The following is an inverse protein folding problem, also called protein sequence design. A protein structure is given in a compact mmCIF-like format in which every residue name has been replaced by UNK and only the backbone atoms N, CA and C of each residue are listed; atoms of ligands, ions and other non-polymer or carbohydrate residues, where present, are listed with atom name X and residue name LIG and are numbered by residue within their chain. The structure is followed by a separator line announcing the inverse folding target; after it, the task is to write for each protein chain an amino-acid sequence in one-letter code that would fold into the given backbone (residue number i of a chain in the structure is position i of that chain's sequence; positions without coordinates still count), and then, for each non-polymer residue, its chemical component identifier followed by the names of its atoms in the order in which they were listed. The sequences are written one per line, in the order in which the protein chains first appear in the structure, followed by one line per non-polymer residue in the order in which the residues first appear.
data_IF_445777549203
#
_entry.id   IF_445777549203
#
_cell.length_a   1.000
_cell.length_b   1.000
_cell.length_c   1.000
_cell.angle_alpha   90.00
_cell.angle_beta   90.00
_cell.angle_gamma   90.00
#
_symmetry.space_group_name_H-M   'P 1'
#
loop_
_entity.id
_entity.type
_entity.pdbx_description
1 polymer ?
#
# COMPACT_ATOMS: atom_id res chain seq x y z
N UNK A 1 10.99 19.28 -30.42
CA UNK A 1 10.30 18.50 -29.44
C UNK A 1 11.13 17.66 -28.48
N UNK A 2 11.17 18.14 -27.27
CA UNK A 2 11.72 17.64 -26.10
C UNK A 2 11.66 15.79 -26.62
N UNK A 3 12.67 15.44 -25.27
CA UNK A 3 12.80 13.63 -25.37
C UNK A 3 11.15 13.57 -24.29
N UNK A 4 10.89 12.39 -24.81
CA UNK A 4 9.72 11.95 -23.87
C UNK A 4 9.67 11.92 -22.17
N UNK A 5 9.62 12.26 -21.50
CA UNK A 5 9.80 12.35 -20.08
C UNK A 5 8.56 11.48 -19.57
N UNK A 6 9.24 10.50 -18.86
CA UNK A 6 9.08 9.25 -17.72
C UNK A 6 9.42 9.63 -16.14
N UNK A 7 8.36 9.51 -15.21
CA UNK A 7 8.58 9.71 -14.08
C UNK A 7 8.85 8.14 -13.40
N UNK A 8 9.57 8.17 -12.49
CA UNK A 8 9.23 6.92 -11.82
C UNK A 8 9.34 7.05 -9.90
N UNK A 9 8.61 6.80 -9.13
CA UNK A 9 8.72 6.81 -7.78
C UNK A 9 8.04 5.95 -6.71
N UNK A 10 9.00 5.03 -6.01
CA UNK A 10 8.51 4.17 -5.36
C UNK A 10 9.59 3.28 -5.13
N UNK A 11 9.89 2.15 -4.31
CA UNK A 11 11.01 1.29 -3.90
C UNK A 11 11.60 0.59 -5.10
N UNK A 12 12.75 0.84 -5.31
CA UNK A 12 13.46 0.01 -6.29
C UNK A 12 13.73 -1.38 -5.87
N UNK A 13 12.78 -2.26 -6.11
CA UNK A 13 12.31 -3.46 -6.13
C UNK A 13 11.93 -4.41 -7.16
N UNK A 14 12.13 -5.77 -7.28
CA UNK A 14 11.09 -6.40 -8.09
C UNK A 14 10.01 -6.47 -8.23
N UNK A 15 9.44 -6.72 -6.94
CA UNK A 15 7.99 -6.26 -7.07
C UNK A 15 7.08 -5.22 -7.33
N UNK A 16 8.44 -4.01 -7.51
CA UNK A 16 7.47 -2.58 -7.98
C UNK A 16 7.87 -2.94 -9.29
N UNK A 17 8.30 -4.00 -10.18
CA UNK A 17 8.90 -3.78 -11.24
C UNK A 17 10.13 -3.14 -11.86
N UNK A 18 10.40 -2.82 -10.91
CA UNK A 18 11.92 -1.39 -11.09
C UNK A 18 13.09 -2.32 -12.30
N UNK A 19 12.45 -3.89 -11.87
CA UNK A 19 13.75 -4.47 -13.10
C UNK A 19 13.51 -4.46 -13.97
N UNK A 20 12.17 -4.21 -14.45
CA UNK A 20 11.93 -4.12 -15.95
C UNK A 20 11.97 -2.71 -16.66
N UNK A 21 12.27 -1.65 -15.56
CA UNK A 21 12.83 -0.42 -15.86
C UNK A 21 14.13 -0.76 -16.06
N UNK A 22 15.10 -1.19 -15.55
CA UNK A 22 16.14 -0.74 -15.89
C UNK A 22 16.75 -1.94 -17.41
N UNK A 23 16.03 -3.16 -17.24
CA UNK A 23 16.41 -3.90 -18.43
C UNK A 23 15.96 -3.21 -19.86
N UNK A 24 14.72 -2.26 -19.39
CA UNK A 24 14.14 -1.72 -20.72
C UNK A 24 14.85 -0.54 -21.09
N UNK A 25 15.68 0.24 -20.06
CA UNK A 25 16.76 0.96 -20.51
C UNK A 25 18.05 0.31 -21.33
N UNK A 26 18.31 -0.74 -20.84
CA UNK A 26 19.56 -1.62 -21.63
C UNK A 26 18.93 -1.65 -22.65
N UNK A 27 17.74 -2.25 -23.14
CA UNK A 27 17.19 -2.35 -24.55
C UNK A 27 17.35 -1.17 -25.06
N UNK A 28 16.56 -0.18 -24.76
CA UNK A 28 17.33 0.86 -25.80
C UNK A 28 18.32 1.77 -25.80
N UNK A 29 19.30 1.41 -24.75
CA UNK A 29 20.79 1.90 -24.58
C UNK A 29 21.68 0.53 -25.95
N UNK A 30 20.74 -0.51 -26.29
CA UNK A 30 21.48 -1.42 -27.66
C UNK A 30 21.23 -1.15 -28.60
N UNK A 31 20.01 -0.36 -28.75
CA UNK A 31 19.54 -0.29 -30.08
C UNK A 31 19.81 1.54 -30.75
N UNK A 32 20.05 2.08 -29.63
CA UNK A 32 20.19 3.72 -30.17
C UNK A 32 21.58 4.25 -28.79
N UNK A 33 22.74 5.01 -29.27
CA UNK A 33 23.35 5.54 -28.33
C UNK A 33 22.85 6.15 -27.47
N UNK A 34 21.99 6.88 -27.77
CA UNK A 34 21.01 7.99 -27.10
C UNK A 34 20.11 7.37 -26.36
N UNK A 35 18.93 8.07 -25.82
CA UNK A 35 17.71 6.91 -25.35
C UNK A 35 17.07 8.47 -25.76
N UNK A 36 15.58 7.73 -26.06
CA UNK A 36 14.25 8.40 -26.82
C UNK A 36 13.61 9.19 -25.79
N UNK A 37 13.71 8.93 -24.48
CA UNK A 37 13.43 9.60 -23.14
C UNK A 37 14.07 9.97 -22.56
N UNK A 38 13.58 11.03 -21.48
CA UNK A 38 14.49 11.33 -19.99
C UNK A 38 13.77 10.25 -18.94
N UNK A 39 14.04 10.06 -18.14
CA UNK A 39 13.59 9.19 -17.04
C UNK A 39 13.98 9.44 -15.62
N UNK A 40 13.15 10.22 -14.57
CA UNK A 40 13.57 10.82 -13.54
C UNK A 40 13.02 10.01 -12.27
N UNK A 41 14.14 8.75 -11.79
CA UNK A 41 13.46 8.32 -10.13
C UNK A 41 13.86 8.73 -9.45
N UNK A 42 12.57 8.85 -8.58
CA UNK A 42 13.29 8.61 -7.24
C UNK A 42 12.60 7.89 -6.22
N UNK A 43 13.10 7.23 -5.03
CA UNK A 43 13.60 5.52 -4.20
C UNK A 43 14.53 5.34 -3.87
N UNK A 44 14.52 4.55 -3.25
CA UNK A 44 15.63 3.58 -2.55
C UNK A 44 15.30 1.86 -2.58
N UNK A 45 16.40 1.05 -2.84
CA UNK A 45 15.81 -0.33 -2.82
C UNK A 45 17.05 -1.48 -3.22
N UNK A 46 16.90 -2.58 -3.89
CA UNK A 46 17.86 -3.35 -3.78
C UNK A 46 18.75 -2.55 -5.36
N UNK A 47 18.11 -1.85 -6.01
CA UNK A 47 18.15 -1.78 -7.37
C UNK A 47 19.35 -0.82 -7.51
N UNK A 48 19.35 0.61 -6.30
CA UNK A 48 20.12 1.63 -6.35
C UNK A 48 21.34 1.71 -6.75
N UNK A 49 22.17 0.36 -6.75
CA UNK A 49 23.41 0.71 -7.39
C UNK A 49 23.39 0.53 -8.52
N UNK A 50 22.77 -0.39 -9.73
CA UNK A 50 22.49 -0.81 -10.75
C UNK A 50 22.16 0.57 -11.46
N UNK A 51 21.03 1.06 -10.89
CA UNK A 51 20.42 2.59 -11.24
C UNK A 51 21.61 3.36 -10.83
N UNK A 52 22.47 3.68 -10.67
CA UNK A 52 23.24 4.76 -10.32
C UNK A 52 24.88 4.04 -11.50
N UNK A 53 24.95 3.15 -11.72
CA UNK A 53 25.85 2.61 -12.54
C UNK A 53 24.96 3.09 -14.51
N UNK A 54 24.11 3.25 -14.52
CA UNK A 54 23.23 3.22 -16.05
C UNK A 54 23.09 4.83 -16.03
N UNK A 55 23.27 5.27 -14.78
CA UNK A 55 23.18 7.65 -14.85
C UNK A 55 25.13 7.48 -15.55
N UNK A 56 25.74 6.93 -15.62
CA UNK A 56 26.90 7.17 -15.75
C UNK A 56 27.04 6.60 -17.48
N UNK A 57 26.28 5.97 -17.74
CA UNK A 57 26.59 5.99 -19.30
C UNK A 57 25.47 6.05 -20.15
N UNK A 58 24.25 6.55 -19.62
CA UNK A 58 23.06 6.94 -20.14
C UNK A 58 22.51 8.56 -19.39
N UNK A 59 23.08 9.52 -20.11
CA UNK A 59 22.89 11.31 -19.50
C UNK A 59 21.24 11.33 -19.11
N UNK A 60 20.61 10.65 -19.82
CA UNK A 60 19.17 11.08 -19.85
C UNK A 60 18.27 9.99 -18.51
N UNK A 61 19.15 9.54 -17.50
CA UNK A 61 18.85 8.47 -16.55
C UNK A 61 19.31 9.55 -15.02
N UNK A 62 18.14 9.85 -14.27
CA UNK A 62 18.28 10.82 -13.22
C UNK A 62 17.92 10.25 -12.30
N UNK A 63 18.88 9.78 -11.21
CA UNK A 63 18.49 8.87 -9.91
C UNK A 63 18.65 10.03 -8.73
N UNK A 64 17.22 10.33 -8.14
CA UNK A 64 17.36 11.79 -7.17
C UNK A 64 17.31 10.45 -5.49
N UNK A 65 17.62 9.39 -5.50
CA UNK A 65 17.24 8.45 -3.67
C UNK A 65 15.90 9.06 -3.58
N UNK A 66 15.50 8.66 -1.99
CA UNK A 66 14.30 8.60 -1.45
C UNK A 66 14.06 10.32 -1.47
N UNK A 67 13.18 10.88 -2.07
CA UNK A 67 12.41 12.18 -1.89
C UNK A 67 11.05 12.69 -1.00
N UNK A 68 10.73 13.60 -0.67
CA UNK A 68 9.58 13.64 -0.66
C UNK A 68 8.59 14.12 -1.72
N UNK A 69 6.94 14.17 -1.36
CA UNK A 69 6.64 14.57 -2.68
C UNK A 69 6.69 15.90 -2.77
N UNK A 70 6.74 16.84 -2.44
CA UNK A 70 7.13 18.54 -2.77
C UNK A 70 8.40 18.57 -3.63
N UNK A 71 9.62 17.83 -3.27
CA UNK A 71 10.58 17.69 -4.31
C UNK A 71 10.16 16.91 -5.89
N UNK A 72 9.51 16.11 -5.95
CA UNK A 72 9.05 15.13 -6.60
C UNK A 72 7.74 15.69 -7.86
N UNK A 73 6.98 16.58 -7.38
CA UNK A 73 5.91 17.28 -7.64
C UNK A 73 7.01 18.59 -8.63
N UNK A 74 7.96 19.18 -8.62
CA UNK A 74 8.64 19.75 -8.89
C UNK A 74 9.49 19.52 -10.74
N UNK A 75 9.41 17.72 -10.66
CA UNK A 75 9.81 17.46 -11.37
C UNK A 75 8.69 16.53 -12.45
N UNK A 76 7.42 17.15 -11.76
CA UNK A 76 6.06 16.34 -13.17
C UNK A 76 5.78 17.37 -14.55
N UNK A 77 6.14 18.31 -14.48
CA UNK A 77 5.68 19.21 -15.42
C UNK A 77 7.16 18.48 -16.67
N UNK A 78 8.06 18.20 -16.58
CA UNK A 78 8.79 17.20 -17.19
C UNK A 78 8.90 16.11 -17.57
N UNK A 79 7.49 15.40 -17.32
CA UNK A 79 7.30 14.40 -17.46
C UNK A 79 6.22 14.51 -18.26
N UNK A 80 5.77 13.03 -19.19
CA UNK A 80 4.46 12.78 -19.84
C UNK A 80 3.90 11.53 -19.27
N UNK A 81 4.98 10.85 -18.66
CA UNK A 81 4.14 9.69 -18.04
C UNK A 81 4.82 9.42 -16.55
N UNK A 82 4.05 8.25 -15.77
CA UNK A 82 4.11 8.01 -14.56
C UNK A 82 4.59 6.64 -15.09
N UNK A 83 5.69 5.94 -14.65
CA UNK A 83 6.11 4.35 -15.05
C UNK A 83 5.65 3.55 -13.52
N UNK A 84 4.75 2.51 -13.69
CA UNK A 84 4.25 1.87 -12.19
C UNK A 84 4.32 0.71 -13.02
N UNK A 85 4.93 0.17 -13.71
CA UNK A 85 5.06 -1.94 -14.11
C UNK A 85 5.13 -2.74 -12.56
N UNK A 86 4.66 -2.99 -11.47
CA UNK A 86 4.34 -3.57 -10.79
C UNK A 86 4.08 -4.69 -10.87
N UNK A 87 4.85 -5.71 -11.14
CA UNK A 87 4.42 -7.46 -11.32
C UNK A 87 3.79 -7.13 -9.81
N UNK A 88 3.91 -7.27 -8.53
CA UNK A 88 3.06 -7.40 -7.52
C UNK A 88 1.71 -6.67 -7.72
N UNK A 89 0.60 -7.81 -6.92
CA UNK A 89 -0.82 -7.07 -6.88
C UNK A 89 -0.75 -5.95 -6.19
N UNK A 90 -1.14 -5.00 -6.50
CA UNK A 90 -1.55 -3.47 -6.18
C UNK A 90 -2.71 -3.64 -5.26
N UNK A 91 -2.57 -3.25 -3.72
CA UNK A 91 -4.22 -2.98 -2.89
C UNK A 91 -4.98 -1.56 -4.02
N UNK A 92 -3.91 -0.84 -4.14
CA UNK A 92 -4.74 0.37 -4.40
C UNK A 92 -3.62 1.31 -5.36
N UNK A 93 -2.58 1.19 -4.80
CA UNK A 93 -1.58 2.30 -5.61
C UNK A 93 -1.64 3.51 -5.59
N UNK A 94 -1.23 4.05 -4.27
CA UNK A 94 -0.90 5.64 -3.89
C UNK A 94 -0.16 6.07 -4.87
N UNK A 95 1.01 6.26 -5.27
CA UNK A 95 1.61 6.55 -6.41
C UNK A 95 1.13 7.07 -7.35
N UNK A 96 0.24 5.68 -7.82
CA UNK A 96 -0.56 6.18 -9.74
C UNK A 96 -1.67 7.25 -8.83
N UNK A 97 -2.48 6.76 -8.19
CA UNK A 97 -3.67 8.26 -7.25
C UNK A 97 -2.88 9.83 -7.49
N UNK A 98 -1.49 9.69 -7.26
CA UNK A 98 -0.53 10.54 -7.02
C UNK A 98 -0.03 11.25 -8.25
N UNK A 99 0.38 10.56 -9.43
CA UNK A 99 0.75 10.64 -10.76
C UNK A 99 -0.85 11.02 -10.94
N UNK A 100 -1.99 10.47 -11.12
CA UNK A 100 -2.98 11.20 -12.05
C UNK A 100 -3.45 12.08 -11.38
N UNK A 101 -3.60 12.38 -10.18
CA UNK A 101 -3.92 13.61 -9.37
C UNK A 101 -3.23 15.11 -10.00
N UNK A 102 -2.07 14.78 -10.82
CA UNK A 102 -1.32 15.80 -11.43
C UNK A 102 -1.50 16.04 -12.73
N UNK A 103 -2.20 15.29 -13.35
CA UNK A 103 -2.27 15.39 -14.54
C UNK A 103 -1.50 14.12 -15.66
N UNK A 104 -0.85 13.53 -14.20
CA UNK A 104 0.15 12.45 -15.08
C UNK A 104 -0.45 11.20 -15.72
N UNK A 105 -0.57 10.27 -16.80
CA UNK A 105 -1.23 9.49 -17.14
C UNK A 105 -0.08 8.31 -16.25
N UNK A 106 -0.70 7.00 -16.27
CA UNK A 106 0.23 6.05 -15.53
C UNK A 106 -0.23 4.74 -16.49
N UNK A 107 1.39 4.51 -16.87
CA UNK A 107 2.05 3.18 -17.11
C UNK A 107 1.89 1.93 -16.88
N UNK A 108 1.28 0.92 -16.76
CA UNK A 108 1.32 -0.27 -15.44
C UNK A 108 0.65 -1.32 -16.10
N UNK A 109 0.40 -2.48 -14.99
CA UNK A 109 -0.24 -3.76 -15.61
C UNK A 109 -1.62 -3.77 -15.07
N UNK A 110 -2.92 -3.14 -15.93
CA UNK A 110 -4.44 -2.88 -14.78
C UNK A 110 -4.98 -4.16 -14.01
N UNK A 111 -4.35 -4.47 -12.95
CA UNK A 111 -4.66 -5.77 -12.50
C UNK A 111 -4.76 -4.94 -10.91
N UNK A 112 -5.79 -5.50 -10.26
CA UNK A 112 -5.94 -5.57 -8.46
C UNK A 112 -6.49 -3.95 -8.44
N UNK A 113 -5.61 -3.02 -7.45
CA UNK A 113 -5.70 -1.66 -7.23
C UNK A 113 -5.07 -1.28 -8.71
N UNK A 114 -4.24 -1.56 -9.31
CA UNK A 114 -3.93 -0.14 -10.32
C UNK A 114 -5.25 -0.02 -11.50
N UNK A 115 -5.93 -1.41 -11.24
CA UNK A 115 -7.11 -1.07 -12.65
C UNK A 115 -7.75 -0.46 -13.04
N UNK A 116 -7.92 0.51 -12.22
CA UNK A 116 -8.97 1.63 -12.49
C UNK A 116 -7.81 3.06 -12.71
N UNK A 117 -7.08 2.79 -12.64
CA UNK A 117 -5.90 3.84 -12.74
C UNK A 117 -5.18 3.69 -13.96
N UNK A 118 -5.05 3.05 -14.67
CA UNK A 118 -4.34 2.43 -15.79
C UNK A 118 -5.51 2.64 -17.08
N UNK A 119 -5.41 3.64 -17.93
CA UNK A 119 -5.72 3.52 -19.49
C UNK A 119 -5.62 2.40 -20.45
N UNK A 120 -6.57 2.13 -21.28
CA UNK A 120 -6.13 0.97 -22.04
C UNK A 120 -5.04 0.78 -22.91
N UNK A 121 -4.50 2.13 -23.27
CA UNK A 121 -3.83 2.42 -23.78
C UNK A 121 -2.43 2.16 -23.73
N UNK A 122 -1.88 2.49 -22.22
CA UNK A 122 -1.08 2.27 -21.11
C UNK A 122 -0.88 1.09 -20.25
N UNK A 123 -1.74 0.19 -20.55
CA UNK A 123 -2.17 -1.01 -20.07
C UNK A 123 -0.67 -2.32 -20.82
N UNK A 124 0.13 -2.69 -19.95
CA UNK A 124 0.84 -3.68 -19.59
C UNK A 124 0.53 -4.78 -19.97
N UNK A 125 -0.89 -5.01 -19.54
CA UNK A 125 -1.40 -6.61 -19.86
C UNK A 125 -1.97 -6.68 -21.14
N UNK A 126 -1.96 -5.76 -21.98
CA UNK A 126 -2.40 -5.81 -23.30
C UNK A 126 -1.14 -5.73 -23.99
N UNK A 127 -0.37 -5.73 -23.82
CA UNK A 127 0.94 -5.64 -24.39
C UNK A 127 1.86 -6.59 -24.67
N UNK A 128 2.11 -7.01 -26.13
CA UNK A 128 3.08 -8.02 -26.68
C UNK A 128 4.47 -7.67 -25.88
N UNK A 129 5.25 -9.31 -25.09
CA UNK A 129 6.41 -8.98 -25.02
C UNK A 129 6.61 -10.68 -23.86
N UNK A 130 8.05 -10.88 -24.30
CA UNK A 130 8.10 -12.52 -23.36
C UNK A 130 8.53 -12.03 -22.02
N UNK A 131 8.50 -10.79 -21.37
CA UNK A 131 8.74 -10.68 -20.24
C UNK A 131 8.14 -9.24 -19.91
N UNK A 132 8.41 -8.35 -18.40
CA UNK A 132 7.96 -7.22 -18.46
C UNK A 132 8.42 -6.29 -19.01
N UNK A 133 9.96 -6.44 -18.91
CA UNK A 133 10.67 -5.14 -20.07
C UNK A 133 10.42 -5.15 -21.49
N UNK A 134 10.28 -6.37 -22.00
CA UNK A 134 9.97 -6.33 -23.47
C UNK A 134 8.37 -5.71 -23.58
N UNK A 135 7.42 -5.82 -22.71
CA UNK A 135 5.78 -5.11 -22.80
C UNK A 135 5.96 -3.73 -22.48
N UNK A 136 6.90 -2.80 -21.52
CA UNK A 136 7.35 -1.62 -21.61
C UNK A 136 8.41 -1.47 -22.30
N UNK A 137 9.29 -1.49 -23.30
CA UNK A 137 10.07 -1.30 -24.33
C UNK A 137 9.12 -1.33 -25.87
N UNK A 138 8.37 -2.19 -25.57
CA UNK A 138 7.05 -2.13 -26.81
C UNK A 138 5.99 -1.02 -27.12
N UNK A 139 5.71 -0.98 -25.97
CA UNK A 139 4.88 0.16 -25.33
C UNK A 139 5.67 1.72 -25.07
N UNK A 140 6.85 2.03 -24.74
CA UNK A 140 7.58 2.75 -24.94
C UNK A 140 8.13 3.83 -26.20
N UNK A 141 7.98 2.68 -27.25
CA UNK A 141 8.13 2.86 -28.65
C UNK A 141 6.80 3.41 -29.12
N UNK A 142 5.75 3.18 -28.74
CA UNK A 142 4.59 3.50 -29.41
C UNK A 142 3.84 4.93 -29.00
N UNK A 143 4.97 5.29 -28.05
CA UNK A 143 3.84 6.51 -27.60
C UNK A 143 4.23 8.04 -28.19
N UNK A 144 3.18 8.87 -27.84
CA UNK A 144 3.45 10.15 -28.68
C UNK A 144 4.27 11.14 -27.47
N UNK A 145 5.20 11.82 -28.22
CA UNK A 145 5.73 12.74 -27.36
C UNK A 145 4.50 13.78 -26.32
N UNK A 146 3.16 13.76 -27.52
CA UNK A 146 2.27 14.46 -26.38
C UNK A 146 1.36 13.42 -25.87
N UNK A 147 1.58 14.04 -24.19
CA UNK A 147 0.59 12.73 -23.02
C UNK A 147 -0.73 12.64 -23.64
N UNK A 148 -0.92 10.99 -23.39
CA UNK A 148 -2.13 10.78 -23.44
C UNK A 148 -3.07 11.20 -22.31
N UNK A 149 -3.53 12.24 -22.31
CA UNK A 149 -4.24 12.88 -21.00
C UNK A 149 -5.91 12.59 -20.57
N UNK A 150 -6.21 12.15 -21.88
CA UNK A 150 -7.74 11.67 -22.20
C UNK A 150 -7.80 11.04 -20.93
N UNK A 151 -9.05 11.38 -19.61
CA UNK A 151 -9.93 10.83 -18.67
C UNK A 151 -8.82 10.74 -17.77
N UNK A 152 -7.44 11.26 -18.00
CA UNK A 152 -6.77 11.61 -16.31
C UNK A 152 -7.05 11.88 -15.07
N UNK A 153 -7.96 13.13 -15.50
CA UNK A 153 -8.54 14.00 -14.61
C UNK A 153 -9.58 13.88 -14.38
N UNK A 154 -10.17 13.51 -14.99
CA UNK A 154 -11.60 12.32 -13.90
C UNK A 154 -11.18 11.21 -13.45
N UNK A 155 -10.19 10.46 -14.10
CA UNK A 155 -9.83 9.35 -12.67
C UNK A 155 -9.30 9.81 -11.65
N UNK A 156 -8.07 10.73 -11.81
CA UNK A 156 -7.88 11.16 -10.51
C UNK A 156 -8.90 11.73 -9.68
N UNK A 157 -10.05 12.60 -10.16
CA UNK A 157 -10.97 12.79 -9.19
C UNK A 157 -11.47 12.19 -8.64
N UNK A 158 -12.24 11.02 -9.46
CA UNK A 158 -13.01 10.17 -8.41
C UNK A 158 -12.06 9.96 -6.82
N UNK A 159 -11.39 9.99 -6.79
CA UNK A 159 -10.41 9.71 -5.44
C UNK A 159 -9.77 10.84 -4.67
N UNK A 160 -10.50 12.51 -5.62
CA UNK A 160 -9.83 13.82 -4.60
C UNK A 160 -10.37 13.78 -3.27
N UNK A 161 -9.58 14.60 -2.67
CA UNK A 161 -9.79 14.62 -1.11
C UNK A 161 -10.76 15.22 -0.79
N UNK A 162 -11.66 15.94 -1.38
CA UNK A 162 -13.21 16.12 -1.29
C UNK A 162 -14.35 14.83 -0.97
N UNK A 163 -14.01 14.44 -2.04
CA UNK A 163 -15.45 12.64 -2.21
C UNK A 163 -15.01 11.82 -1.35
N UNK A 164 -13.21 11.92 -0.79
CA UNK A 164 -12.90 11.04 0.64
C UNK A 164 -13.47 11.49 1.87
N UNK A 165 -13.44 12.87 1.63
CA UNK A 165 -13.86 13.29 3.09
C UNK A 165 -15.22 13.47 3.28
N UNK A 166 -16.02 13.24 2.19
CA UNK A 166 -17.33 13.36 2.10
C UNK A 166 -17.79 12.08 2.46
N UNK A 167 -17.42 10.71 2.11
CA UNK A 167 -16.91 9.02 2.06
C UNK A 167 -17.28 9.33 3.45
N UNK A 168 -16.06 9.47 4.03
CA UNK A 168 -15.65 9.63 5.34
C UNK A 168 -16.72 10.41 6.36
N UNK A 169 -17.09 11.63 5.91
CA UNK A 169 -18.15 11.71 7.12
C UNK A 169 -19.43 10.83 6.95
N UNK A 170 -20.12 10.13 6.06
CA UNK A 170 -21.06 9.73 5.78
C UNK A 170 -20.94 8.47 6.63
N UNK A 171 -19.73 7.87 6.68
CA UNK A 171 -19.36 6.46 6.97
C UNK A 171 -19.08 6.84 8.34
N UNK A 172 -18.39 7.84 8.82
CA UNK A 172 -18.34 8.29 10.57
C UNK A 172 -19.50 8.06 11.27
N UNK A 173 -20.50 8.81 10.65
CA UNK A 173 -22.13 9.04 11.00
C UNK A 173 -22.02 10.03 12.12
N UNK A 174 -22.91 11.18 12.27
CA UNK A 174 -22.69 12.29 13.29
C UNK A 174 -22.15 12.57 14.40
N UNK A 175 -22.32 11.19 15.05
CA UNK A 175 -21.85 10.57 16.67
C UNK A 175 -20.30 11.06 17.12
N UNK A 176 -19.55 10.79 15.83
CA UNK A 176 -17.95 10.59 15.82
C UNK A 176 -17.69 11.56 15.76
N UNK A 177 -16.65 11.99 17.05
CA UNK A 177 -15.77 13.41 17.32
C UNK A 177 -14.65 12.98 17.86
N UNK A 178 -14.13 12.02 18.23
CA UNK A 178 -13.26 11.55 19.30
C UNK A 178 -12.65 10.01 18.31
N UNK A 179 -11.60 9.88 17.30
CA UNK A 179 -11.04 8.88 16.20
C UNK A 179 -9.56 8.63 17.01
N UNK A 180 -9.23 7.06 17.57
CA UNK A 180 -8.13 6.56 17.68
C UNK A 180 -7.33 5.45 16.48
N UNK A 181 -6.70 6.20 16.02
CA UNK A 181 -5.80 5.54 14.87
C UNK A 181 -5.10 4.30 15.94
N UNK A 182 -5.22 3.24 15.19
CA UNK A 182 -4.34 2.15 15.72
C UNK A 182 -3.49 1.08 14.75
N UNK A 183 -2.05 1.25 14.75
CA UNK A 183 -1.12 0.62 13.72
C UNK A 183 -0.28 0.15 14.76
N UNK A 184 0.68 -0.75 14.22
CA UNK A 184 2.23 -1.23 14.38
C UNK A 184 2.97 -0.24 15.16
N UNK A 185 3.02 0.89 14.01
CA UNK A 185 4.13 1.75 14.28
C UNK A 185 3.36 3.07 14.38
N UNK A 186 4.09 4.29 15.08
CA UNK A 186 3.25 5.61 14.56
C UNK A 186 4.58 6.97 13.60
N UNK A 187 5.39 6.52 13.33
CA UNK A 187 6.63 6.85 12.88
C UNK A 187 6.56 6.62 11.47
N UNK A 188 6.79 7.62 10.41
CA UNK A 188 7.27 7.09 9.29
C UNK A 188 8.38 6.14 8.63
N UNK A 189 7.54 4.82 8.55
CA UNK A 189 9.20 4.02 8.07
C UNK A 189 8.40 3.49 7.08
N UNK A 190 6.99 3.03 6.48
CA UNK A 190 6.51 2.91 5.22
C UNK A 190 5.19 3.39 4.65
N UNK A 191 4.39 2.58 4.08
CA UNK A 191 4.05 3.42 3.21
C UNK A 191 2.24 3.68 3.95
N UNK A 192 2.05 2.26 5.28
CA UNK A 192 0.48 2.42 5.77
C UNK A 192 0.65 3.63 7.37
N UNK A 193 2.38 3.92 7.55
CA UNK A 193 2.53 4.72 8.36
C UNK A 193 1.97 5.96 7.45
N UNK A 194 3.07 6.09 6.75
CA UNK A 194 2.49 7.59 6.04
C UNK A 194 1.28 7.77 6.19
N UNK A 195 0.48 6.88 5.23
CA UNK A 195 -0.84 7.35 4.86
C UNK A 195 -1.62 7.41 6.32
N UNK A 196 -1.49 6.96 7.20
CA UNK A 196 -1.97 7.09 8.80
C UNK A 196 -1.22 8.45 9.24
N UNK A 197 -0.76 8.84 9.33
CA UNK A 197 -0.41 10.50 9.30
C UNK A 197 -0.92 11.25 8.36
N UNK A 198 -0.83 11.39 7.54
CA UNK A 198 -1.72 11.98 6.27
C UNK A 198 -3.31 11.84 6.73
N UNK A 199 -3.63 11.06 6.78
CA UNK A 199 -5.03 10.76 7.24
C UNK A 199 -5.37 11.63 8.87
N UNK A 200 -4.66 11.20 9.53
CA UNK A 200 -4.75 11.74 10.85
C UNK A 200 -4.75 13.33 10.31
N UNK A 201 -4.18 14.47 9.84
CA UNK A 201 -4.05 15.40 9.05
C UNK A 201 -5.22 15.88 8.65
N UNK A 202 -5.31 15.08 7.54
CA UNK A 202 -6.77 15.65 6.65
C UNK A 202 -7.99 15.28 7.73
N UNK A 203 -7.64 14.32 8.66
CA UNK A 203 -9.50 14.23 9.98
C UNK A 203 -9.71 15.64 10.93
N UNK A 204 -7.98 15.81 10.93
CA UNK A 204 -8.20 17.04 12.18
C UNK A 204 -8.40 18.31 11.30
N UNK A 205 -8.50 18.13 10.27
CA UNK A 205 -8.49 19.64 8.97
C UNK A 205 -10.42 19.63 9.17
N UNK A 206 -10.54 18.45 9.39
CA UNK A 206 -12.81 18.06 9.00
C UNK A 206 -12.88 18.62 10.63
N UNK A 207 -12.31 18.92 11.62
CA UNK A 207 -13.00 18.84 13.21
C UNK A 207 -12.82 17.96 13.92
N UNK A 208 -12.29 16.46 13.34
CA UNK A 208 -12.15 15.73 14.32
C UNK A 208 -11.24 15.53 15.87
N UNK A 209 -11.11 15.22 16.91
CA UNK A 209 -10.00 15.12 17.77
C UNK A 209 -9.49 13.53 16.98
N UNK A 210 -7.98 13.84 16.72
CA UNK A 210 -7.54 12.44 16.61
C UNK A 210 -6.19 11.85 16.98
N UNK A 211 -6.32 10.86 17.68
CA UNK A 211 -5.11 10.39 18.05
C UNK A 211 -4.25 9.03 17.52
N UNK A 212 -3.19 9.15 17.79
CA UNK A 212 -2.19 7.61 17.00
C UNK A 212 -2.06 6.48 18.31
N UNK A 213 -2.25 5.48 18.38
CA UNK A 213 -1.51 4.76 19.05
C UNK A 213 -1.11 3.47 18.12
N UNK A 214 0.55 3.26 18.60
CA UNK A 214 1.28 2.52 18.28
C UNK A 214 2.93 2.56 18.50
N UNK A 215 3.79 1.92 18.62
CA UNK A 215 4.91 1.86 18.45
C UNK A 215 5.81 2.81 18.12
N UNK A 216 6.97 3.47 18.51
CA UNK A 216 7.91 3.94 17.43
C UNK A 216 9.09 3.10 17.18
N UNK A 217 9.25 2.38 16.35
CA UNK A 217 10.27 1.48 15.45
C UNK A 217 11.87 2.86 15.58
N UNK A 218 12.59 2.22 16.24
CA UNK A 218 14.09 2.93 15.78
C UNK A 218 14.20 2.47 14.36
N UNK A 219 15.17 3.42 14.03
CA UNK A 219 16.26 3.17 12.49
C UNK A 219 16.97 2.46 12.39
N UNK A 220 17.60 2.04 11.36
CA UNK A 220 19.00 1.08 11.07
C UNK A 220 18.75 0.02 11.26
N UNK A 221 20.02 -0.88 12.13
CA UNK A 221 20.37 -2.56 11.96
C UNK A 221 19.16 -2.73 12.68
N UNK A 222 18.86 -2.36 13.72
CA UNK A 222 18.19 -2.38 15.36
C UNK A 222 16.60 -2.46 15.27
N UNK A 223 16.56 -1.15 14.12
CA UNK A 223 14.92 -1.33 13.53
C UNK A 223 14.45 -2.41 12.95
N UNK A 224 15.07 -2.89 11.92
CA UNK A 224 15.63 -3.95 11.25
C UNK A 224 15.10 -5.15 11.69
N UNK A 225 15.95 -5.89 12.73
CA UNK A 225 15.85 -6.82 14.04
C UNK A 225 14.64 -6.72 14.37
N UNK A 226 14.10 -5.88 15.09
CA UNK A 226 13.14 -5.62 15.67
C UNK A 226 11.80 -5.74 14.84
N UNK A 227 11.65 -5.30 13.60
CA UNK A 227 10.46 -5.47 12.71
C UNK A 227 10.66 -7.05 12.62
N UNK A 228 11.43 -7.85 12.47
CA UNK A 228 11.55 -9.30 12.31
C UNK A 228 10.74 -10.33 13.85
N UNK A 229 11.60 -9.73 14.70
CA UNK A 229 11.48 -9.93 16.34
C UNK A 229 9.81 -9.90 16.67
N UNK A 230 9.52 -8.59 15.98
CA UNK A 230 8.20 -8.34 16.23
C UNK A 230 7.02 -9.14 16.05
N UNK A 231 7.05 -9.69 14.53
CA UNK A 231 6.42 -10.77 14.00
C UNK A 231 6.49 -12.67 14.76
N UNK A 232 7.40 -12.45 15.54
CA UNK A 232 7.51 -13.75 15.95
C UNK A 232 6.75 -13.55 17.81
N UNK A 233 6.60 -12.17 17.77
CA UNK A 233 5.96 -11.84 19.40
C UNK A 233 4.80 -11.41 19.55
N UNK A 234 4.79 -11.40 18.36
CA UNK A 234 3.03 -10.63 17.90
C UNK A 234 1.39 -12.20 18.09
N UNK A 235 1.69 -13.40 18.35
CA UNK A 235 1.59 -14.29 18.99
C UNK A 235 0.88 -14.52 20.31
N UNK A 236 1.95 -13.75 21.08
CA UNK A 236 1.80 -13.54 22.47
C UNK A 236 1.56 -12.05 23.02
N UNK A 237 1.82 -10.93 22.49
CA UNK A 237 2.22 -9.54 22.74
C UNK A 237 1.08 -8.94 23.75
N UNK A 238 0.68 -9.59 24.90
CA UNK A 238 -0.52 -9.02 25.84
C UNK A 238 -0.20 -7.82 25.93
N UNK A 239 1.19 -7.76 26.20
CA UNK A 239 1.69 -6.25 27.10
C UNK A 239 1.48 -4.96 25.99
N UNK A 240 1.20 -5.19 24.71
CA UNK A 240 0.71 -4.08 24.04
C UNK A 240 -0.95 -4.03 23.87
N UNK A 241 -1.56 -5.34 23.99
CA UNK A 241 -2.84 -5.53 24.48
C UNK A 241 -3.22 -4.64 25.71
N UNK A 242 -2.84 -4.57 27.11
CA UNK A 242 -2.73 -4.02 27.94
C UNK A 242 -1.87 -2.76 28.03
N UNK A 243 -1.51 -2.11 27.21
CA UNK A 243 -0.55 -0.68 26.77
C UNK A 243 -1.98 -0.38 26.10
N UNK A 244 -2.68 -1.09 25.38
CA UNK A 244 -3.66 0.10 24.47
C UNK A 244 -5.29 0.31 25.81
N UNK A 245 -5.35 -0.94 26.43
CA UNK A 245 -6.31 -0.95 27.51
C UNK A 245 -6.10 0.36 28.54
N UNK A 246 -4.83 0.43 28.73
CA UNK A 246 -4.80 1.39 29.45
C UNK A 246 -4.82 3.07 29.46
N UNK A 247 -4.41 2.90 28.08
CA UNK A 247 -4.90 4.25 27.23
C UNK A 247 -6.02 4.40 26.82
N UNK A 248 -7.00 3.49 26.83
CA UNK A 248 -8.65 3.60 26.58
C UNK A 248 -9.11 4.10 28.07
N UNK A 249 -8.78 3.31 29.05
CA UNK A 249 -9.26 3.64 30.23
C UNK A 249 -8.26 4.71 31.03
N UNK A 250 -7.60 5.72 30.60
CA UNK A 250 -6.97 7.03 30.78
C UNK A 250 -7.53 7.70 29.67
N UNK A 251 -7.96 7.85 28.64
CA UNK A 251 -9.23 8.34 27.76
C UNK A 251 -10.68 8.71 28.43
N UNK A 252 -11.07 8.01 28.98
CA UNK A 252 -12.40 7.90 29.42
C UNK A 252 -12.32 8.62 31.48
N UNK A 253 -11.27 8.63 31.50
CA UNK A 253 -11.07 9.44 32.71
C UNK A 253 -10.75 11.14 32.76
N UNK A 254 -10.07 11.30 31.99
CA UNK A 254 -9.42 12.99 31.76
C UNK A 254 -9.59 13.63 30.73
N UNK A 255 -11.01 12.96 29.82
CA UNK A 255 -11.78 13.75 28.77
C UNK A 255 -12.84 14.00 28.65
N UNK A 256 -13.61 13.38 29.64
CA UNK A 256 -14.76 13.03 29.60
C UNK A 256 -16.26 11.96 28.50
N UNK A 257 -14.67 10.69 28.30
CA UNK A 257 -15.61 9.76 27.83
C UNK A 257 -14.16 9.36 26.76
N UNK A 258 -14.32 8.41 26.30
CA UNK A 258 -13.74 7.23 25.28
C UNK A 258 -13.87 7.88 24.06
N UNK A 259 -12.98 7.06 23.02
CA UNK A 259 -13.25 7.48 21.84
C UNK A 259 -14.66 7.00 21.26
N UNK A 260 -14.80 7.66 20.34
CA UNK A 260 -16.34 7.44 19.58
C UNK A 260 -16.10 6.27 18.42
N UNK A 261 -15.02 6.39 17.96
CA UNK A 261 -14.07 5.57 16.90
C UNK A 261 -12.39 5.28 17.10
N UNK A 262 -12.59 3.38 17.10
CA UNK A 262 -11.56 2.68 17.25
C UNK A 262 -11.26 2.21 15.43
N UNK A 263 -10.08 2.36 14.81
CA UNK A 263 -9.77 2.40 13.80
C UNK A 263 -8.30 1.86 13.63
N UNK A 264 -8.37 0.30 12.97
CA UNK A 264 -7.28 -0.48 13.27
C UNK A 264 -7.02 -0.33 11.84
N UNK A 265 -5.43 -0.20 11.42
CA UNK A 265 -4.94 -0.41 10.10
C UNK A 265 -3.67 -1.00 10.13
N UNK A 266 -2.46 -1.47 10.95
CA UNK A 266 -1.60 -2.23 11.45
C UNK A 266 -1.62 -3.06 12.45
N UNK A 267 -2.08 -4.99 12.45
CA UNK A 267 -2.16 -5.55 13.74
C UNK A 267 -1.02 -6.76 13.71
N UNK A 268 -0.63 -6.88 12.01
CA UNK A 268 0.33 -7.98 11.78
C UNK A 268 1.58 -7.29 12.50
N UNK A 269 2.32 -6.88 12.54
CA UNK A 269 3.81 -6.88 12.77
C UNK A 269 4.33 -6.83 14.01
N UNK A 270 3.28 -5.77 15.30
CA UNK A 270 3.89 -5.95 16.36
C UNK A 270 2.79 -5.75 17.37
N UNK A 271 0.98 -5.37 17.13
CA UNK A 271 0.22 -4.89 18.30
C UNK A 271 -0.35 -6.95 18.22
N UNK A 272 -0.49 -7.27 17.47
CA UNK A 272 -1.03 -8.39 17.22
C UNK A 272 -2.71 -8.73 17.96
N UNK A 273 -3.19 -9.84 18.13
CA UNK A 273 -4.62 -10.02 18.38
C UNK A 273 -5.10 -9.49 19.34
N UNK A 274 -4.39 -9.59 20.50
CA UNK A 274 -4.67 -9.01 21.71
C UNK A 274 -5.57 -7.47 21.93
N UNK A 275 -4.41 -6.53 21.18
CA UNK A 275 -4.66 -5.61 20.97
C UNK A 275 -6.39 -5.16 20.64
N UNK A 276 -6.59 -6.48 19.65
CA UNK A 276 -8.44 -5.95 19.15
C UNK A 276 -9.06 -6.79 20.45
N UNK A 277 -8.83 -7.44 21.18
CA UNK A 277 -9.49 -8.30 21.77
C UNK A 277 -9.98 -7.80 23.69
N UNK A 278 -8.44 -6.66 24.01
CA UNK A 278 -8.61 -5.57 24.76
C UNK A 278 -9.44 -3.99 24.63
N UNK A 279 -9.90 -4.08 23.26
CA UNK A 279 -10.79 -2.97 23.02
C UNK A 279 -12.22 -3.12 23.19
N UNK A 280 -12.10 -4.50 23.47
CA UNK A 280 -14.03 -5.15 23.98
C UNK A 280 -14.84 -4.26 25.00
N UNK A 281 -13.70 -3.86 25.97
CA UNK A 281 -14.07 -3.44 27.11
C UNK A 281 -14.67 -1.77 26.92
N UNK A 282 -14.60 -1.52 25.94
CA UNK A 282 -14.84 0.13 25.20
C UNK A 282 -16.00 -0.22 24.48
N UNK A 283 -16.89 1.01 24.34
CA UNK A 283 -18.07 0.88 23.62
C UNK A 283 -18.20 1.54 22.15
N UNK A 284 -16.31 2.38 21.94
CA UNK A 284 -16.25 2.71 20.81
C UNK A 284 -16.94 1.84 19.72
N UNK A 285 -17.23 2.41 18.50
CA UNK A 285 -17.31 1.59 16.96
C UNK A 285 -15.98 0.77 17.00
N UNK A 286 -15.62 0.19 16.01
CA UNK A 286 -14.61 -0.37 15.39
C UNK A 286 -14.42 -1.02 13.98
N UNK A 287 -13.50 -0.78 13.93
CA UNK A 287 -13.43 -0.49 12.23
C UNK A 287 -11.72 -1.44 12.01
N UNK A 288 -11.45 -1.82 10.94
CA UNK A 288 -10.18 -2.75 10.12
C UNK A 288 -9.84 -2.09 9.17
N UNK A 289 -8.84 -1.52 8.90
CA UNK A 289 -8.77 -1.34 7.27
C UNK A 289 -7.66 -2.47 6.82
N UNK A 290 -7.98 -3.18 5.59
CA UNK A 290 -6.68 -3.92 5.12
C UNK A 290 -5.96 -3.55 3.79
N UNK A 291 -4.78 -2.83 4.62
CA UNK A 291 -3.63 -2.34 3.52
C UNK A 291 -2.66 -3.49 3.00
N UNK A 292 -2.81 -4.69 3.48
CA UNK A 292 -2.02 -5.44 2.47
C UNK A 292 -2.77 -7.09 2.76
N UNK A 293 -1.58 -8.05 1.79
CA UNK A 293 -2.51 -9.52 1.73
C UNK A 293 -1.94 -10.10 3.26
N UNK A 294 -1.14 -9.62 3.87
CA UNK A 294 -0.60 -10.14 4.64
C UNK A 294 -1.51 -11.03 5.62
N UNK A 295 -2.69 -10.60 5.89
CA UNK A 295 -3.96 -10.91 6.88
C UNK A 295 -4.41 -12.38 5.63
N UNK A 296 -4.25 -12.74 4.56
CA UNK A 296 -4.68 -13.96 3.41
C UNK A 296 -3.75 -14.65 2.95
N UNK A 297 -2.76 -14.08 3.21
CA UNK A 297 -1.30 -14.59 2.30
C UNK A 297 0.11 -14.75 2.62
N UNK A 298 0.70 -15.86 2.88
CA UNK A 298 1.87 -15.45 3.55
C UNK A 298 3.27 -14.87 2.96
N UNK A 299 2.96 -14.28 1.79
CA UNK A 299 3.74 -13.72 0.93
C UNK A 299 3.29 -12.43 0.31
N UNK A 300 2.99 -11.72 0.86
CA UNK A 300 1.98 -10.67 -0.03
C UNK A 300 2.75 -10.32 -1.39
N UNK A 301 4.27 -9.53 -1.15
CA UNK A 301 5.08 -9.29 -2.04
C UNK A 301 5.10 -10.08 -3.29
N UNK A 302 4.83 -11.78 -3.17
CA UNK A 302 5.11 -12.43 -4.00
C UNK A 302 3.36 -12.56 -4.66
N UNK A 303 2.82 -12.23 -4.61
CA UNK A 303 1.11 -12.21 -5.07
C UNK A 303 1.22 -11.20 -6.51
N UNK A 304 0.82 -11.56 -7.55
CA UNK A 304 0.56 -11.13 -8.99
C UNK A 304 -0.83 -11.39 -9.17
N UNK A 305 -1.22 -12.40 -8.58
CA UNK A 305 -2.68 -11.89 -9.24
C UNK A 305 -3.70 -12.62 -7.99
N UNK A 306 -4.73 -12.39 -8.35
CA UNK A 306 -6.11 -12.90 -6.95
C UNK A 306 -5.85 -14.82 -6.97
N UNK A 307 -6.00 -15.13 -8.48
CA UNK A 307 -6.02 -16.70 -7.60
C UNK A 307 -5.38 -17.33 -6.99
N UNK A 308 -4.09 -16.46 -7.30
CA UNK A 308 -3.03 -17.06 -5.76
C UNK A 308 -3.57 -16.96 -4.38
N UNK A 309 -4.30 -16.30 -4.81
CA UNK A 309 -5.06 -16.19 -2.74
C UNK A 309 -5.88 -17.59 -2.44
N UNK A 310 -5.83 -18.43 -2.15
CA UNK A 310 -6.53 -19.61 -1.39
C UNK A 310 -7.85 -19.62 -0.73
N UNK A 311 -9.01 -19.28 -0.56
CA UNK A 311 -10.41 -19.00 0.22
C UNK A 311 -10.83 -20.06 0.37
N UNK A 312 -11.38 -20.03 1.52
CA UNK A 312 -11.44 -19.81 2.24
C UNK A 312 -9.73 -19.96 3.09
N UNK A 313 -10.31 -19.12 3.91
CA UNK A 313 -8.73 -19.32 4.97
C UNK A 313 -8.57 -20.20 5.77
N UNK A 314 -7.57 -21.36 5.52
CA UNK A 314 -7.62 -22.19 6.24
C UNK A 314 -6.32 -22.81 6.56
N UNK A 315 -5.52 -23.11 6.98
CA UNK A 315 -4.39 -23.75 7.01
C UNK A 315 -3.53 -24.04 6.11
N UNK A 316 -4.64 -25.03 5.30
CA UNK A 316 -4.41 -26.19 4.13
C UNK A 316 -4.26 -25.12 3.14
N UNK A 317 -5.18 -24.05 2.49
CA UNK A 317 -5.18 -22.89 1.81
C UNK A 317 -3.85 -22.09 2.19
N UNK A 318 -3.16 -21.77 3.34
CA UNK A 318 -2.60 -20.94 3.50
C UNK A 318 -0.86 -21.47 3.50
N UNK A 319 -0.62 -23.07 3.72
CA UNK A 319 0.37 -23.60 3.34
C UNK A 319 0.43 -23.67 1.31
N UNK A 320 -0.56 -24.34 1.03
CA UNK A 320 -0.61 -24.21 -0.55
C UNK A 320 0.02 -22.72 -0.97
N UNK A 321 -0.73 -21.71 -0.59
CA UNK A 321 -0.19 -20.40 -0.87
C UNK A 321 0.74 -20.10 -0.61
N UNK A 322 1.87 -20.64 0.25
CA UNK A 322 3.26 -20.59 0.15
C UNK A 322 4.08 -21.01 -1.06
N UNK A 323 3.54 -22.20 -1.61
CA UNK A 323 4.36 -22.90 -2.47
C UNK A 323 5.61 -22.64 -2.49
N UNK A 324 6.18 -23.64 -1.06
CA UNK A 324 7.58 -23.64 -0.81
C UNK A 324 7.15 -25.50 -0.15
N UNK A 325 8.86 -25.93 -0.25
CA UNK A 325 9.12 -26.92 -0.22
C UNK A 325 9.95 -26.90 1.04
N UNK A 326 10.57 -25.63 1.13
CA UNK A 326 11.49 -25.27 2.35
C UNK A 326 11.22 -25.74 3.48
N UNK A 327 11.67 -26.11 4.79
CA UNK A 327 11.11 -26.44 6.22
C UNK A 327 11.11 -25.67 6.48
N UNK A 328 12.03 -24.41 6.75
CA UNK A 328 12.52 -23.37 7.26
C UNK A 328 11.58 -22.68 7.28
N UNK A 329 11.53 -22.11 6.07
CA UNK A 329 9.92 -21.28 5.08
C UNK A 329 8.86 -21.89 5.51
N UNK A 330 8.37 -23.52 5.38
CA UNK A 330 7.10 -23.75 6.24
C UNK A 330 6.60 -23.64 7.63
N UNK A 331 8.13 -23.50 8.75
CA UNK A 331 7.81 -23.54 9.92
C UNK A 331 7.13 -21.95 10.11
N UNK A 332 8.32 -20.86 8.96
CA UNK A 332 7.55 -19.84 9.54
C UNK A 332 6.33 -19.24 9.03
N UNK A 333 5.77 -19.69 7.61
CA UNK A 333 4.53 -19.67 7.29
C UNK A 333 3.42 -20.52 8.20
N UNK A 334 3.40 -21.57 9.13
CA UNK A 334 3.04 -21.97 10.38
C UNK A 334 2.93 -21.11 11.16
N UNK A 335 3.93 -20.57 11.70
CA UNK A 335 4.06 -19.75 12.90
C UNK A 335 3.04 -18.36 12.26
N UNK A 336 3.29 -17.53 11.32
CA UNK A 336 2.28 -16.85 10.54
C UNK A 336 0.70 -17.25 10.74
N UNK A 337 0.76 -18.48 10.55
CA UNK A 337 -0.61 -19.00 9.95
C UNK A 337 -1.48 -18.48 11.48
N UNK A 338 -0.34 -19.28 12.83
CA UNK A 338 -1.20 -19.21 13.97
C UNK A 338 -1.64 -17.43 14.57
N UNK A 339 -0.84 -16.51 13.99
CA UNK A 339 -0.72 -15.35 14.28
C UNK A 339 -1.89 -14.92 13.76
N UNK A 340 -2.56 -14.88 12.50
CA UNK A 340 -3.22 -14.51 11.03
C UNK A 340 -4.42 -15.36 11.94
N UNK A 341 -4.73 -16.44 12.04
CA UNK A 341 -5.47 -17.46 12.69
C UNK A 341 -6.27 -16.47 14.29
N UNK A 342 -5.19 -16.43 14.81
CA UNK A 342 -6.06 -15.60 16.12
C UNK A 342 -6.52 -14.16 15.57
N UNK A 343 -5.60 -13.35 15.00
CA UNK A 343 -6.57 -11.98 14.82
C UNK A 343 -7.75 -11.96 13.87
N UNK A 344 -7.45 -13.01 12.75
CA UNK A 344 -9.02 -13.30 11.83
C UNK A 344 -10.38 -13.12 13.40
N UNK A 345 -9.88 -14.16 14.37
CA UNK A 345 -11.05 -14.71 15.13
C UNK A 345 -11.21 -13.31 15.75
N UNK A 346 -9.97 -12.68 16.05
CA UNK A 346 -10.75 -11.56 17.22
C UNK A 346 -11.42 -10.71 16.00
N UNK A 347 -10.80 -10.37 14.76
CA UNK A 347 -11.56 -9.46 13.85
C UNK A 347 -13.45 -9.90 13.66
N UNK A 348 -13.55 -11.09 13.01
CA UNK A 348 -14.64 -11.47 13.26
C UNK A 348 -15.87 -11.44 14.50
N UNK A 349 -15.18 -11.11 15.72
CA UNK A 349 -16.26 -10.62 16.94
C UNK A 349 -16.08 -9.81 17.21
N UNK A 350 -15.16 -8.60 17.21
CA UNK A 350 -14.82 -7.45 17.58
C UNK A 350 -15.12 -6.25 16.68
N UNK A 351 -14.51 -6.02 15.20
CA UNK A 351 -14.94 -5.14 14.44
C UNK A 351 -16.52 -5.14 13.74
N UNK A 352 -16.75 -4.15 13.84
CA UNK A 352 -18.28 -3.71 13.37
C UNK A 352 -17.90 -3.28 11.50
N UNK A 353 -16.84 -3.05 11.11
CA UNK A 353 -17.19 -2.87 9.97
C UNK A 353 -15.57 -2.77 9.28
N UNK A 354 -15.30 -3.42 8.43
CA UNK A 354 -14.22 -3.67 7.30
C UNK A 354 -13.98 -3.21 6.60
N UNK A 355 -12.69 -2.67 6.24
CA UNK A 355 -12.68 -1.15 4.81
C UNK A 355 -11.51 -2.31 4.54
N UNK A 356 -11.81 -1.79 2.80
CA UNK A 356 -10.71 -2.71 2.07
C UNK A 356 -10.19 -1.21 1.16
N UNK A 357 -8.96 -0.89 0.69
CA UNK A 357 -8.67 -0.04 -0.28
C UNK A 357 -9.11 -0.14 -1.56
N UNK A 358 -9.52 -1.02 -1.88
CA UNK A 358 -10.47 -0.97 -3.42
C UNK A 358 -11.46 -1.82 -3.31
N UNK A 359 -12.01 -2.01 -4.88
CA UNK A 359 -13.49 -2.74 -4.91
C UNK A 359 -13.23 -4.08 -4.61
N UNK A 360 -12.44 -4.67 -5.64
CA UNK A 360 -11.55 -6.60 -5.52
C UNK A 360 -11.20 -6.96 -4.64
N UNK A 361 -10.75 -6.14 -3.77
CA UNK A 361 -10.59 -6.82 -1.88
C UNK A 361 -11.71 -6.73 -1.32
N UNK A 362 -12.59 -6.88 -1.61
CA UNK A 362 -14.24 -6.91 -0.53
C UNK A 362 -14.50 -8.15 -0.66
N UNK A 363 -14.53 -9.01 -1.66
CA UNK A 363 -14.59 -10.68 -2.38
C UNK A 363 -13.39 -11.41 -1.85
N UNK A 364 -12.29 -10.58 -1.30
CA UNK A 364 -11.41 -11.53 -0.96
C UNK A 364 -11.16 -11.80 0.69
N UNK A 365 -11.82 -10.89 0.88
CA UNK A 365 -12.02 -10.68 2.28
C UNK A 365 -13.29 -11.68 2.75
N UNK A 366 -13.97 -11.33 1.98
CA UNK A 366 -15.46 -11.94 2.13
C UNK A 366 -15.29 -13.55 2.13
N UNK A 367 -14.91 -14.16 1.26
CA UNK A 367 -14.27 -15.35 0.66
C UNK A 367 -13.21 -16.32 1.66
N UNK A 368 -12.14 -15.07 2.03
CA UNK A 368 -10.82 -15.90 3.44
C UNK A 368 -11.97 -16.34 4.66
N UNK A 369 -12.53 -14.79 5.16
CA UNK A 369 -12.92 -15.09 6.59
C UNK A 369 -14.43 -15.03 6.76
N UNK A 370 -15.49 -15.08 5.61
CA UNK A 370 -16.65 -15.73 5.85
C UNK A 370 -17.39 -14.57 6.72
N UNK A 371 -17.12 -13.11 5.97
CA UNK A 371 -17.32 -12.25 6.59
C UNK A 371 -18.85 -11.69 5.73
N UNK A 372 -19.71 -11.06 6.51
CA UNK A 372 -20.76 -11.01 5.63
C UNK A 372 -20.59 -9.38 4.69
N UNK A 373 -21.21 -9.86 3.54
CA UNK A 373 -20.67 -8.60 2.36
C UNK A 373 -20.97 -7.15 2.68
N UNK A 374 -22.31 -6.86 3.70
CA UNK A 374 -22.51 -5.73 4.51
C UNK A 374 -21.82 -5.18 5.02
N UNK A 375 -21.33 -6.20 6.16
CA UNK A 375 -19.50 -5.36 6.60
C UNK A 375 -18.36 -5.28 6.24
N UNK A 376 -18.69 -5.53 5.23
CA UNK A 376 -17.13 -5.01 3.89
C UNK A 376 -17.34 -3.76 2.91
N UNK A 377 -16.50 -2.68 3.40
CA UNK A 377 -17.00 -1.58 2.18
C UNK A 377 -15.27 -1.57 1.49
N UNK A 378 -15.29 -1.02 0.63
CA UNK A 378 -14.16 -0.68 -0.38
C UNK A 378 -14.38 1.03 0.15
N UNK A 379 -13.53 1.68 1.02
CA UNK A 379 -12.77 2.72 1.38
C UNK A 379 -11.76 3.01 0.73
N UNK A 380 -11.65 3.34 -0.04
CA UNK A 380 -10.29 4.15 -1.19
C UNK A 380 -9.48 4.84 -0.45
N UNK A 381 -8.16 5.00 -0.14
CA UNK A 381 -7.03 5.97 0.55
C UNK A 381 -7.54 7.04 0.19
N UNK A 382 -7.21 8.01 1.11
CA UNK A 382 -6.90 9.48 1.25
C UNK A 382 -5.94 10.12 0.30
N UNK A 383 -5.94 10.59 -0.79
CA UNK A 383 -4.72 11.31 -1.89
C UNK A 383 -3.87 11.96 -0.69
N UNK A 384 -2.20 11.83 -0.51
CA UNK A 384 -1.37 12.01 0.33
C UNK A 384 -1.29 13.68 -0.04
N UNK A 385 -1.27 14.47 0.69
CA UNK A 385 -1.21 16.11 0.20
C UNK A 385 0.66 16.72 -0.44
#
# INVERSE_FOLDING_TARGET
MGKLGLLYFGRLEREKGFDAILQMIEMFGKEKKELPFEIFVFGDGSYADQLKSLTLTHKEVHYFGRQNLETIKRYIPNCQYCLMPSSFLETFGLTALTALSRGLPVIGFAKGGLAPFVAPELDLTLEYGRNDAEKLFHLIKKLPNAPLTKGVAKRGDLYSVQIRKEKFKTLAGPDVKKILLVSDFKNRIGGIESYILDAKDILESMGYQVELFGSKLPSGLRGKLMKYLGMLIAICNDRQGLRLFFKLRKYKFTRGGGPDLIRYHSVLRHLGWESIRWSQFFPAKKRMMYHDFGYVHPFPHALTHVHQIKTPFTLKHFLQSANTRNPLKLLAVLFKYCSVALIKNQLKKRIDLHLVPSEFMTDIIHKSYKISPDKIKAFPHFIQN
#
